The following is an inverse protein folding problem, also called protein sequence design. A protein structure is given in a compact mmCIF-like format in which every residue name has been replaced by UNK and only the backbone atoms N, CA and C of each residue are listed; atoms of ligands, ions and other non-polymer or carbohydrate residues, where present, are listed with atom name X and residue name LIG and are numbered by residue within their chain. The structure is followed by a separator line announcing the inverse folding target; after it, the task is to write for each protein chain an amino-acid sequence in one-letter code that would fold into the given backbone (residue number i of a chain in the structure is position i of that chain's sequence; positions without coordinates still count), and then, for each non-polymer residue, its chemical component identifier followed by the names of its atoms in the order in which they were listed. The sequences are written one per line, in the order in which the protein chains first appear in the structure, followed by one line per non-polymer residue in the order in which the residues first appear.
data_IF_637112066748
#
_entry.id   IF_637112066748
#
_cell.length_a   1.000
_cell.length_b   1.000
_cell.length_c   1.000
_cell.angle_alpha   90.00
_cell.angle_beta   90.00
_cell.angle_gamma   90.00
#
_symmetry.space_group_name_H-M   'P 1'
#
loop_
_entity.id
_entity.type
_entity.pdbx_description
1 polymer ?
#
# COMPACT_ATOMS: atom_id res chain seq x y z
N UNK A 1 -0.71 6.98 10.05
CA UNK A 1 -0.17 5.60 10.80
C UNK A 1 -1.67 4.88 10.82
N UNK A 2 -2.09 4.08 10.23
CA UNK A 2 -3.01 3.63 10.04
C UNK A 2 -3.79 2.71 11.24
N UNK A 3 -4.49 3.29 11.98
CA UNK A 3 -4.97 2.95 13.21
C UNK A 3 -5.75 2.23 13.40
N UNK A 4 -5.88 1.01 14.00
CA UNK A 4 -7.11 0.67 14.59
C UNK A 4 -8.35 0.73 14.51
N UNK A 5 -8.71 2.22 14.58
CA UNK A 5 -9.76 2.86 14.72
C UNK A 5 -10.05 2.96 12.91
N UNK A 6 -9.11 3.16 11.64
CA UNK A 6 -9.15 3.25 10.71
C UNK A 6 -9.86 2.28 10.01
N UNK A 7 -8.80 1.15 10.45
CA UNK A 7 -9.54 -0.19 9.42
C UNK A 7 -10.54 -0.64 10.26
N UNK A 8 -11.24 -0.56 11.74
CA UNK A 8 -12.71 -0.71 11.96
C UNK A 8 -13.59 0.33 10.92
N UNK A 9 -12.87 1.13 11.04
CA UNK A 9 -14.27 2.14 10.23
C UNK A 9 -14.33 1.82 8.85
N UNK A 10 -13.07 1.23 7.98
CA UNK A 10 -12.86 0.57 6.98
C UNK A 10 -13.79 -0.88 6.88
N UNK A 11 -13.67 -1.50 7.79
CA UNK A 11 -14.35 -2.93 7.78
C UNK A 11 -15.52 -2.59 7.86
N UNK A 12 -16.39 -1.93 8.56
CA UNK A 12 -17.61 -1.66 8.64
C UNK A 12 -18.38 -0.34 7.84
N UNK A 13 -17.83 -0.17 6.95
CA UNK A 13 -18.13 0.58 5.64
C UNK A 13 -18.04 -0.25 4.39
N UNK A 14 -17.01 -1.23 4.50
CA UNK A 14 -17.31 -2.26 3.38
C UNK A 14 -18.49 -3.05 3.23
N UNK A 15 -18.83 -2.38 1.63
CA UNK A 15 -19.88 -3.48 0.95
C UNK A 15 -19.82 -5.25 1.57
N UNK A 16 -20.87 -6.02 2.12
CA UNK A 16 -21.08 -7.25 2.58
C UNK A 16 -21.28 -8.46 1.19
N UNK A 17 -21.39 -7.93 -0.34
CA UNK A 17 -21.66 -8.71 -0.79
C UNK A 17 -20.06 -8.74 -1.91
N UNK A 18 -19.32 -7.92 -1.22
CA UNK A 18 -17.92 -7.56 -1.89
C UNK A 18 -17.09 -8.97 -1.31
N UNK A 19 -15.62 -9.53 -1.99
CA UNK A 19 -14.99 -10.47 -1.48
C UNK A 19 -14.19 -10.10 -0.28
N UNK A 20 -13.93 -11.22 0.48
CA UNK A 20 -13.16 -10.52 1.79
C UNK A 20 -11.44 -9.92 1.14
N UNK A 21 -11.32 -10.78 -0.19
CA UNK A 21 -9.99 -10.49 -0.67
C UNK A 21 -9.82 -9.07 -0.83
N UNK A 22 -10.99 -8.36 -1.75
CA UNK A 22 -10.67 -7.05 -2.10
C UNK A 22 -10.77 -5.95 -0.82
N UNK A 23 -11.40 -6.48 0.19
CA UNK A 23 -10.96 -5.61 1.50
C UNK A 23 -9.30 -5.55 2.00
N UNK A 24 -9.21 -6.86 2.05
CA UNK A 24 -7.88 -7.07 2.29
C UNK A 24 -6.48 -6.13 1.38
N UNK A 25 -6.82 -6.09 -0.06
CA UNK A 25 -5.82 -5.75 -0.67
C UNK A 25 -6.41 -4.07 -0.93
N UNK A 26 -7.56 -3.78 -0.52
CA UNK A 26 -7.73 -2.26 -0.12
C UNK A 26 -6.36 -1.71 1.40
N UNK A 27 -6.92 -2.58 2.24
CA UNK A 27 -6.38 -2.21 3.43
C UNK A 27 -4.07 -2.05 3.44
N UNK A 28 -4.07 -3.33 2.65
CA UNK A 28 -2.69 -3.26 2.08
C UNK A 28 -2.65 -2.28 1.75
N UNK A 29 -3.19 -1.39 0.74
CA UNK A 29 -2.81 -0.54 -0.21
C UNK A 29 -2.76 0.95 0.47
N UNK A 30 -3.65 1.08 1.35
CA UNK A 30 -3.66 1.96 2.35
C UNK A 30 -2.50 2.18 3.08
N UNK A 31 -1.94 1.13 3.74
CA UNK A 31 -0.99 0.97 4.36
C UNK A 31 0.88 1.60 4.01
N UNK A 32 0.69 0.52 2.43
CA UNK A 32 1.51 1.24 1.66
C UNK A 32 2.14 2.46 1.26
N UNK A 33 0.71 3.13 1.34
CA UNK A 33 0.74 4.40 0.85
C UNK A 33 1.51 5.15 1.83
N UNK A 34 0.59 5.15 3.17
CA UNK A 34 0.99 5.76 4.58
C UNK A 34 2.80 5.70 4.58
N UNK A 35 2.82 4.08 4.62
CA UNK A 35 4.37 3.77 4.87
C UNK A 35 5.39 4.63 3.39
N UNK A 36 4.84 4.40 2.50
CA UNK A 36 5.74 5.39 1.52
C UNK A 36 5.76 7.03 1.82
N UNK A 37 5.06 7.65 2.55
CA UNK A 37 4.92 8.98 2.84
C UNK A 37 5.90 9.37 3.54
N UNK A 38 5.67 8.25 4.52
CA UNK A 38 6.75 8.22 6.09
C UNK A 38 8.05 8.31 5.33
N UNK A 39 8.25 7.07 4.64
CA UNK A 39 9.81 7.11 3.85
C UNK A 39 10.23 8.35 3.57
N UNK A 40 9.10 9.17 2.45
CA UNK A 40 9.56 10.26 2.10
C UNK A 40 9.85 11.22 3.01
N UNK A 41 8.86 11.76 3.83
CA UNK A 41 9.54 12.33 4.88
C UNK A 41 10.66 12.27 5.81
N UNK A 42 11.48 11.09 6.21
CA UNK A 42 12.01 10.59 6.64
C UNK A 42 13.26 10.60 5.72
N UNK A 43 13.28 11.35 4.51
CA UNK A 43 14.31 10.95 2.89
C UNK A 43 14.51 10.01 2.70
N UNK A 44 14.13 8.61 2.73
CA UNK A 44 14.33 7.32 2.61
C UNK A 44 13.36 7.15 1.15
N UNK A 45 13.69 7.77 0.24
CA UNK A 45 13.34 7.52 -1.04
C UNK A 45 14.76 6.51 -2.03
N UNK A 46 14.16 5.97 -2.73
CA UNK A 46 15.49 5.62 -4.03
C UNK A 46 15.68 6.63 -4.82
N UNK A 47 16.49 6.50 -5.37
CA UNK A 47 16.91 7.34 -6.70
C UNK A 47 16.32 6.71 -7.79
N UNK A 48 16.23 7.68 -8.76
CA UNK A 48 16.02 7.57 -10.26
C UNK A 48 16.45 6.23 -10.64
N UNK A 49 17.66 5.87 -10.61
CA UNK A 49 18.25 4.61 -11.31
C UNK A 49 17.90 3.52 -10.13
N UNK A 50 17.48 3.45 -9.08
CA UNK A 50 17.40 2.16 -8.33
C UNK A 50 15.67 2.13 -8.62
N UNK A 51 15.00 3.30 -8.80
CA UNK A 51 13.68 3.08 -8.97
C UNK A 51 13.18 2.46 -10.34
N UNK A 52 14.27 2.87 -11.59
CA UNK A 52 14.34 2.16 -12.99
C UNK A 52 14.79 0.73 -12.84
N UNK A 53 15.86 0.06 -11.63
CA UNK A 53 15.93 -1.36 -11.91
C UNK A 53 15.01 -1.83 -11.46
N UNK A 54 14.44 -1.52 -10.10
CA UNK A 54 13.51 -2.23 -9.60
C UNK A 54 11.93 -2.57 -10.37
N UNK A 55 11.56 -1.45 -11.45
CA UNK A 55 10.73 -1.69 -12.52
C UNK A 55 10.73 -3.01 -13.24
N UNK A 56 12.21 -2.62 -13.91
CA UNK A 56 12.74 -4.09 -14.64
C UNK A 56 12.59 -5.13 -14.32
N UNK A 57 13.19 -5.25 -13.16
CA UNK A 57 12.71 -6.55 -12.64
C UNK A 57 11.48 -7.21 -11.99
N UNK A 58 10.62 -6.26 -12.20
CA UNK A 58 9.06 -6.65 -12.01
C UNK A 58 8.96 -7.12 -13.41
N UNK A 59 8.89 -6.28 -14.38
CA UNK A 59 8.41 -6.28 -15.87
C UNK A 59 9.03 -7.86 -16.23
N UNK A 60 10.10 -8.18 -15.90
CA UNK A 60 10.51 -9.81 -15.97
C UNK A 60 10.13 -10.82 -15.09
N UNK A 61 9.47 -10.55 -14.22
CA UNK A 61 8.76 -11.61 -13.17
C UNK A 61 7.02 -11.80 -13.82
N UNK A 62 7.04 -11.12 -14.53
CA UNK A 62 5.64 -11.33 -15.29
C UNK A 62 5.91 -12.13 -16.64
#
# INVERSE_FOLDING_TARGET
MLTLADIRDKVNSFPDDKPVEELLDELVFLYKVEKGLQEAAEGKGLSLEAFNRELDLWRQSK
#
